data_IF_269343410878
#
_entry.id   IF_269343410878
#
_cell.length_a   1.000
_cell.length_b   1.000
_cell.length_c   1.000
_cell.angle_alpha   90.00
_cell.angle_beta   90.00
_cell.angle_gamma   90.00
#
_symmetry.space_group_name_H-M   'P 1'
#
loop_
_entity.id
_entity.type
_entity.pdbx_description
1 polymer ?
#
# COMPACT_ATOMS: atom_id res chain seq x y z
N UNK A 1 12.09 4.98 13.65
CA UNK A 1 11.89 4.66 11.73
C UNK A 1 11.04 5.41 11.38
N UNK A 2 10.93 5.63 9.83
CA UNK A 2 10.11 6.36 9.24
C UNK A 2 9.91 4.81 8.46
N UNK A 3 8.19 4.87 8.61
CA UNK A 3 7.44 3.56 8.03
C UNK A 3 6.31 4.29 7.00
N UNK A 4 6.00 3.53 5.83
CA UNK A 4 5.43 4.39 4.71
C UNK A 4 4.41 3.23 4.26
N UNK A 5 3.29 3.30 4.84
CA UNK A 5 2.12 2.37 4.29
C UNK A 5 1.57 2.57 3.14
N UNK A 6 1.23 1.90 2.16
CA UNK A 6 1.12 2.21 0.46
C UNK A 6 -0.49 1.10 0.31
N UNK A 7 -1.54 1.74 0.63
CA UNK A 7 -2.87 1.08 -0.16
C UNK A 7 -3.36 1.25 -1.21
N UNK A 8 -4.75 1.00 -1.57
CA UNK A 8 -5.54 1.63 -2.44
C UNK A 8 -6.41 1.94 -2.34
N UNK A 9 -7.07 1.62 -0.99
CA UNK A 9 -8.65 1.83 0.06
C UNK A 9 -8.60 1.87 1.34
N UNK A 10 -8.82 3.14 1.95
CA UNK A 10 -8.93 3.54 3.40
C UNK A 10 -10.39 3.32 4.15
N UNK A 11 -11.51 4.06 3.19
CA UNK A 11 -12.85 4.35 4.28
C UNK A 11 -13.32 2.58 4.44
N UNK A 12 -13.26 1.96 3.49
CA UNK A 12 -14.21 0.52 3.56
C UNK A 12 -13.60 -0.31 4.69
N UNK A 13 -14.11 -0.23 5.46
CA UNK A 13 -14.82 -1.11 6.88
C UNK A 13 -14.08 -3.03 6.41
N UNK A 14 -13.24 -3.16 6.67
CA UNK A 14 -13.02 -5.03 5.51
C UNK A 14 -11.53 -5.28 6.94
N UNK A 15 -11.72 -6.63 7.33
CA UNK A 15 -10.92 -7.34 7.87
C UNK A 15 -9.26 -6.98 6.95
N UNK A 16 -9.38 -7.05 6.25
CA UNK A 16 -7.50 -6.45 5.76
C UNK A 16 -7.46 -4.63 6.53
N UNK A 17 -8.39 -3.48 6.35
CA UNK A 17 -8.26 -2.55 6.49
C UNK A 17 -8.06 -2.42 7.88
N UNK A 18 -9.03 -3.08 8.65
CA UNK A 18 -8.71 -2.90 10.65
C UNK A 18 -7.45 -3.56 10.90
N UNK A 19 -7.18 -4.75 10.21
CA UNK A 19 -5.89 -5.61 10.57
C UNK A 19 -4.33 -4.15 10.05
N UNK A 20 -4.44 -3.86 9.11
CA UNK A 20 -3.58 -2.73 8.66
C UNK A 20 -3.65 -1.51 9.56
N UNK A 21 -4.75 -0.91 9.78
CA UNK A 21 -4.49 0.13 10.75
C UNK A 21 -4.26 0.08 12.27
N UNK A 22 -4.70 -1.24 12.60
CA UNK A 22 -4.39 -1.65 14.08
C UNK A 22 -2.44 -1.97 14.09
N UNK A 23 -2.07 -2.22 13.24
CA UNK A 23 -0.85 -2.67 12.94
C UNK A 23 -0.17 -0.82 12.66
N UNK A 24 -0.43 -0.27 11.88
CA UNK A 24 0.53 1.09 11.86
C UNK A 24 -0.33 1.37 12.96
N UNK A 25 -1.34 1.96 13.74
CA UNK A 25 -1.11 2.63 14.93
C UNK A 25 -0.59 2.16 16.01
N UNK A 26 -0.23 0.60 16.26
CA UNK A 26 0.54 -0.19 17.56
C UNK A 26 1.97 0.44 16.95
N UNK A 27 2.42 0.67 15.98
CA UNK A 27 4.04 1.00 15.01
C UNK A 27 3.87 2.70 15.69
N UNK A 28 3.13 3.31 15.36
CA UNK A 28 3.21 4.90 15.76
C UNK A 28 3.12 4.71 17.23
N UNK A 29 2.45 3.94 18.32
CA UNK A 29 2.45 4.03 19.82
C UNK A 29 3.73 3.58 19.82
N UNK A 30 4.51 2.97 19.44
CA UNK A 30 6.22 2.23 19.15
C UNK A 30 6.97 3.38 19.30
N UNK A 31 6.71 4.69 19.12
CA UNK A 31 7.74 5.46 18.68
C UNK A 31 8.08 5.58 17.33
N UNK A 32 7.11 4.74 16.28
CA UNK A 32 7.53 5.27 14.96
C UNK A 32 6.95 5.84 14.50
N UNK A 33 7.62 6.53 12.68
CA UNK A 33 7.09 7.65 12.31
C UNK A 33 6.31 7.04 11.58
N UNK A 34 5.37 6.59 11.20
CA UNK A 34 4.03 6.00 10.32
C UNK A 34 3.61 7.15 9.46
N UNK A 35 3.49 6.60 7.94
CA UNK A 35 2.62 7.34 6.92
C UNK A 35 1.90 6.34 6.02
N UNK A 36 0.59 7.42 5.88
CA UNK A 36 -0.08 6.83 5.15
C UNK A 36 -0.55 7.09 3.82
N UNK A 37 -0.28 6.46 2.88
CA UNK A 37 -0.30 6.81 1.48
C UNK A 37 -1.53 5.78 0.98
N UNK A 38 -2.38 6.45 0.14
CA UNK A 38 -3.62 6.16 -0.68
C UNK A 38 -3.51 6.25 -2.17
N UNK A 39 -2.75 5.05 -2.98
CA UNK A 39 -2.88 5.29 -4.89
C UNK A 39 -3.85 6.38 -4.86
N UNK A 40 -3.81 7.29 -5.89
CA UNK A 40 -4.29 8.27 -6.37
C UNK A 40 -5.47 6.77 -7.48
N UNK A 41 -6.72 6.90 -7.81
CA UNK A 41 -7.57 6.52 -8.74
C UNK A 41 -7.17 6.67 -9.96
N UNK A 42 -7.40 5.50 -10.85
CA UNK A 42 -6.50 5.67 -12.28
C UNK A 42 -8.25 7.04 -13.23
N UNK A 43 -7.40 8.10 -13.49
CA UNK A 43 -7.67 9.20 -14.49
C UNK A 43 -8.20 8.04 -15.81
N UNK A 44 -9.30 8.32 -16.49
CA UNK A 44 -9.81 8.02 -17.55
C UNK A 44 -8.90 8.92 -18.44
N UNK A 45 -8.37 8.87 -19.69
CA UNK A 45 -7.85 9.22 -20.69
C UNK A 45 -8.38 11.00 -21.44
N UNK A 46 -9.79 10.81 -21.38
CA UNK A 46 -10.86 11.46 -21.82
C UNK A 46 -10.96 12.58 -20.80
N UNK A 47 -10.21 12.41 -19.48
CA UNK A 47 -10.57 13.36 -18.28
C UNK A 47 -9.21 14.58 -18.03
N UNK A 48 -9.12 15.04 -19.15
CA UNK A 48 -8.06 16.26 -19.04
C UNK A 48 -8.16 17.26 -18.05
N UNK A 49 -9.18 17.34 -17.77
CA UNK A 49 -9.58 18.29 -16.44
C UNK A 49 -8.95 18.04 -15.09
N UNK A 50 -9.47 16.42 -14.73
CA UNK A 50 -8.83 15.74 -13.72
C UNK A 50 -7.16 15.63 -13.86
N UNK A 51 -6.86 15.27 -14.91
CA UNK A 51 -5.20 14.98 -14.83
C UNK A 51 -4.93 16.74 -14.61
N UNK A 52 -4.78 17.49 -15.13
CA UNK A 52 -5.18 18.85 -15.10
C UNK A 52 -4.41 19.23 -13.52
N UNK A 53 -6.26 18.95 -12.98
CA UNK A 53 -5.73 19.25 -11.51
C UNK A 53 -4.81 18.15 -10.70
N UNK A 54 -4.71 16.94 -10.99
CA UNK A 54 -3.86 16.21 -10.20
C UNK A 54 -2.55 16.32 -10.43
N UNK A 55 -1.81 17.59 -11.70
CA UNK A 55 -0.86 17.91 -11.40
C UNK A 55 -0.42 19.20 -10.72
N UNK A 56 -1.22 19.65 -10.23
CA UNK A 56 -1.49 21.18 -9.75
C UNK A 56 -1.47 20.92 -8.22
N UNK A 57 -2.28 19.79 -7.73
CA UNK A 57 -2.82 19.46 -6.58
C UNK A 57 -1.70 18.84 -6.12
N UNK A 58 -1.46 19.14 -4.84
CA UNK A 58 -0.14 18.49 -4.09
C UNK A 58 -1.43 17.19 -3.32
N UNK A 59 -0.67 16.76 -2.35
CA UNK A 59 -1.11 14.95 -1.51
C UNK A 59 -1.54 15.83 -0.65
N UNK A 60 -3.83 15.22 -0.51
CA UNK A 60 -4.63 15.13 0.27
C UNK A 60 -4.55 14.64 1.52
N UNK A 61 -4.46 15.82 2.51
CA UNK A 61 -4.13 15.39 3.93
C UNK A 61 -5.90 15.05 4.54
N UNK A 62 -6.19 13.71 4.76
CA UNK A 62 -7.41 13.80 5.78
C UNK A 62 -7.07 13.37 7.23
N UNK A 63 -7.99 14.21 7.66
CA UNK A 63 -7.82 13.90 9.33
C UNK A 63 -8.07 12.56 9.98
N UNK A 64 -6.98 11.90 10.62
CA UNK A 64 -7.26 10.83 11.41
C UNK A 64 -8.84 10.12 11.84
N UNK A 65 -9.88 11.28 11.88
CA UNK A 65 -11.16 10.84 12.56
C UNK A 65 -12.13 10.94 11.49
N UNK A 66 -11.81 10.70 10.05
CA UNK A 66 -12.14 10.09 8.96
C UNK A 66 -12.62 8.63 9.03
N UNK A 67 -11.35 7.48 9.72
CA UNK A 67 -12.02 7.08 10.28
C UNK A 67 -12.35 6.69 11.81
N UNK A 68 -13.43 6.64 11.94
CA UNK A 68 -14.54 6.66 13.05
C UNK A 68 -15.01 4.83 13.75
N UNK A 69 -14.42 3.61 12.82
CA UNK A 69 -14.45 2.59 13.06
C UNK A 69 -13.05 1.88 13.72
N UNK A 70 -12.20 2.28 13.93
CA UNK A 70 -11.15 2.15 14.89
C UNK A 70 -10.37 3.34 15.46
N UNK A 71 -9.61 3.37 16.74
CA UNK A 71 -9.01 4.14 17.20
C UNK A 71 -8.07 4.66 16.49
N UNK A 72 -8.08 5.38 15.33
CA UNK A 72 -7.21 5.59 14.75
C UNK A 72 -6.61 6.76 14.75
N UNK A 73 -5.28 7.47 14.70
CA UNK A 73 -4.33 8.67 15.11
C UNK A 73 -3.65 8.75 14.07
N UNK A 74 -3.64 8.27 12.64
CA UNK A 74 -2.78 8.18 11.79
C UNK A 74 -3.85 9.02 10.73
N UNK A 75 -3.22 10.05 10.23
CA UNK A 75 -3.93 11.08 8.99
C UNK A 75 -3.49 10.19 7.37
N UNK A 76 -4.72 9.98 7.12
CA UNK A 76 -4.99 9.75 5.68
C UNK A 76 -4.43 10.65 4.09
N UNK A 77 -3.39 10.02 4.01
CA UNK A 77 -2.78 11.06 2.65
C UNK A 77 -2.94 10.43 1.33
N UNK A 78 -3.54 11.04 0.55
CA UNK A 78 -4.26 10.95 -0.72
C UNK A 78 -3.48 11.40 -1.65
N UNK A 79 -2.73 10.46 -2.94
CA UNK A 79 -2.33 10.83 -3.84
C UNK A 79 -2.73 11.78 -4.75
N UNK A 80 -2.34 12.69 -5.37
CA UNK A 80 -3.09 13.41 -6.60
C UNK A 80 -3.23 12.40 -7.84
N UNK A 81 -1.59 12.06 -7.92
CA UNK A 81 -1.55 11.18 -9.30
C UNK A 81 -0.21 10.22 -8.45
N UNK A 82 -0.30 8.86 -8.92
CA UNK A 82 1.10 8.16 -8.34
C UNK A 82 2.47 8.02 -9.01
N UNK A 83 2.89 9.08 -8.21
CA UNK A 83 4.56 9.66 -8.70
C UNK A 83 5.04 9.64 -7.59
N UNK A 84 6.72 9.17 -7.85
CA UNK A 84 8.04 9.03 -6.75
C UNK A 84 7.71 10.58 -5.49
N UNK A 85 7.71 11.76 -6.73
CA UNK A 85 8.16 12.68 -5.83
C UNK A 85 6.91 13.38 -4.89
N UNK A 86 6.08 12.44 -4.98
CA UNK A 86 5.01 12.61 -3.87
C UNK A 86 5.67 12.03 -1.99
N UNK A 87 6.26 10.82 -2.50
CA UNK A 87 6.00 10.05 -1.59
C UNK A 87 7.65 10.32 -0.75
N UNK A 88 7.92 10.48 0.49
CA UNK A 88 8.70 10.86 1.13
C UNK A 88 9.93 10.05 1.20
N UNK A 89 10.89 10.35 1.71
CA UNK A 89 12.11 9.39 2.27
C UNK A 89 11.65 8.74 3.45
N UNK A 90 12.09 7.28 3.52
CA UNK A 90 11.74 6.46 4.75
C UNK A 90 12.65 5.19 4.41
N UNK A 91 13.02 4.64 5.79
CA UNK A 91 13.45 3.27 6.22
C UNK A 91 12.65 2.26 5.42
N UNK A 92 11.27 2.47 5.44
CA UNK A 92 10.38 1.06 5.03
C UNK A 92 9.46 1.62 3.90
N UNK A 93 8.85 0.65 3.16
CA UNK A 93 8.13 0.91 2.29
C UNK A 93 7.19 -0.60 2.21
N UNK A 94 5.30 -0.42 3.10
CA UNK A 94 4.85 -1.18 3.19
C UNK A 94 4.20 -1.01 2.07
N UNK A 95 3.82 -2.08 1.19
CA UNK A 95 2.90 -2.46 -0.19
C UNK A 95 1.82 -3.28 0.58
N UNK A 96 0.30 -3.30 0.10
CA UNK A 96 -0.25 -3.80 0.59
C UNK A 96 -1.32 -4.85 -0.26
N UNK A 97 -1.39 -4.19 -1.42
CA UNK A 97 -1.94 -4.67 -2.67
C UNK A 97 -1.13 -5.00 -4.10
N UNK A 98 -1.93 -5.68 -5.08
CA UNK A 98 -1.03 -5.93 -5.93
C UNK A 98 -0.58 -4.85 -6.47
N UNK A 99 -1.66 -3.73 -6.86
CA UNK A 99 -1.33 -2.40 -7.60
C UNK A 99 -0.40 -1.47 -6.21
N UNK A 100 -0.11 -1.44 -5.56
CA UNK A 100 0.67 -1.17 -4.73
C UNK A 100 1.93 -1.50 -4.63
N UNK A 101 2.28 -2.99 -4.98
CA UNK A 101 3.43 -3.51 -4.80
C UNK A 101 4.08 -2.71 -6.24
N UNK A 102 3.20 -3.54 -7.24
CA UNK A 102 3.79 -2.71 -8.83
C UNK A 102 4.26 -0.98 -8.66
N UNK A 103 3.52 -0.49 -7.94
CA UNK A 103 3.58 1.20 -7.88
C UNK A 103 5.23 0.85 -6.69
N UNK A 104 5.72 0.38 -5.57
CA UNK A 104 6.31 0.20 -4.76
C UNK A 104 8.07 -0.13 -5.84
N UNK A 105 8.02 -1.66 -6.37
CA UNK A 105 8.69 -2.07 -7.24
C UNK A 105 9.27 -0.88 -8.15
N UNK A 106 8.50 0.39 -8.54
CA UNK A 106 9.75 1.44 -9.46
C UNK A 106 9.82 2.04 -8.54
N UNK A 107 10.10 2.43 -7.23
CA UNK A 107 10.80 3.49 -5.95
C UNK A 107 11.66 3.38 -6.33
N UNK A 108 12.62 4.24 -6.15
CA UNK A 108 13.91 4.25 -5.73
C UNK A 108 14.61 3.35 -3.89
N UNK A 109 15.57 3.02 -4.00
CA UNK A 109 15.76 2.50 -2.80
C UNK A 109 15.90 3.73 -1.36
N UNK A 110 15.78 5.19 -1.99
CA UNK A 110 16.45 6.43 -1.01
C UNK A 110 14.46 6.42 -0.25
N UNK A 111 13.32 6.06 -1.24
CA UNK A 111 12.25 5.89 -0.37
C UNK A 111 11.36 4.76 0.60
N UNK A 112 12.92 4.23 0.71
CA UNK A 112 12.87 3.14 1.73
C UNK A 112 12.74 0.83 1.04
N UNK A 113 13.05 0.32 2.26
CA UNK A 113 13.33 -1.16 2.23
C UNK A 113 11.84 -1.82 1.46
N UNK A 114 11.61 -2.22 0.66
CA UNK A 114 10.33 -2.13 -0.05
C UNK A 114 10.01 -3.83 0.44
N UNK A 115 8.79 -3.97 1.43
CA UNK A 115 8.25 -5.23 1.89
C UNK A 115 6.11 -5.20 1.63
N UNK A 116 6.28 -6.40 0.96
CA UNK A 116 4.71 -6.65 0.47
C UNK A 116 4.35 -7.64 1.55
N UNK A 117 3.60 -6.70 2.23
CA UNK A 117 2.36 -7.51 2.98
C UNK A 117 0.91 -8.03 2.50
N UNK A 118 1.54 -9.12 2.61
CA UNK A 118 0.28 -10.05 1.73
C UNK A 118 -0.95 -10.36 2.27
N UNK A 119 -2.19 -9.92 2.41
CA UNK A 119 -3.27 -10.31 3.12
C UNK A 119 -3.99 -11.90 2.59
N UNK A 120 -4.01 -11.76 1.43
CA UNK A 120 -4.46 -12.79 0.60
C UNK A 120 -4.15 -13.10 -0.54
N UNK A 121 -4.37 -14.02 -1.49
CA UNK A 121 -4.14 -14.61 -2.81
C UNK A 121 -4.69 -13.64 -4.00
N UNK A 122 -4.18 -12.38 -3.97
CA UNK A 122 -5.26 -11.32 -4.47
C UNK A 122 -5.72 -11.90 -6.19
N UNK A 123 -5.22 -12.57 -6.56
CA UNK A 123 -5.33 -13.60 -8.14
C UNK A 123 -6.61 -13.67 -8.61
N UNK A 124 -6.88 -14.41 -7.30
CA UNK A 124 -8.33 -15.84 -6.75
C UNK A 124 -9.13 -14.90 -7.29
N UNK A 125 -9.69 -13.57 -7.17
CA UNK A 125 -10.84 -12.80 -7.39
C UNK A 125 -10.78 -11.23 -8.07
N UNK A 126 -9.60 -10.81 -8.97
CA UNK A 126 -9.12 -10.11 -9.01
C UNK A 126 -9.55 -10.18 -10.94
N UNK A 127 -9.76 -9.27 -11.56
CA UNK A 127 -9.96 -9.07 -13.03
C UNK A 127 -8.81 -9.54 -13.96
N UNK A 128 -7.33 -8.67 -13.00
CA UNK A 128 -6.03 -8.41 -13.97
C UNK A 128 -5.57 -9.77 -13.01
N UNK A 129 -5.72 -11.04 -13.36
CA UNK A 129 -5.09 -12.30 -12.76
C UNK A 129 -3.56 -12.43 -12.90
N UNK A 130 -3.09 -12.22 -13.80
CA UNK A 130 -2.01 -12.31 -14.77
C UNK A 130 -1.20 -11.65 -14.05
N UNK A 131 -1.86 -9.72 -14.27
CA UNK A 131 -0.78 -8.90 -13.48
C UNK A 131 -0.80 -9.30 -12.27
N UNK A 132 -1.70 -9.65 -11.38
CA UNK A 132 -1.32 -9.43 -9.17
C UNK A 132 -0.64 -10.85 -9.50
N UNK A 133 -0.75 -11.91 -9.64
CA UNK A 133 0.28 -13.10 -10.03
C UNK A 133 1.57 -12.57 -10.63
N UNK A 134 1.93 -11.92 -10.85
CA UNK A 134 3.28 -11.23 -10.98
C UNK A 134 4.22 -10.30 -10.35
N UNK A 135 3.20 -10.25 -9.44
CA UNK A 135 3.70 -9.24 -8.11
C UNK A 135 4.23 -9.83 -7.09
N UNK A 136 3.99 -11.03 -7.10
CA UNK A 136 4.44 -12.49 -5.79
C UNK A 136 5.71 -12.04 -6.33
N UNK A 137 6.55 -12.53 -7.73
CA UNK A 137 7.68 -12.15 -8.09
C UNK A 137 8.81 -11.02 -7.92
N UNK A 138 8.23 -10.00 -7.67
CA UNK A 138 8.65 -8.88 -7.04
C UNK A 138 10.05 -8.81 -6.81
N UNK A 139 11.02 -8.23 -6.82
CA UNK A 139 12.17 -8.45 -5.88
C UNK A 139 11.95 -7.36 -4.43
N UNK A 140 11.02 -7.96 -3.54
CA UNK A 140 10.55 -7.36 -2.22
C UNK A 140 10.29 -8.04 -1.29
N UNK A 141 10.41 -8.04 -0.16
CA UNK A 141 10.58 -8.89 1.42
C UNK A 141 9.11 -9.07 1.18
N UNK A 142 8.55 -10.15 1.53
CA UNK A 142 6.63 -10.81 1.68
C UNK A 142 6.60 -11.08 2.94
N UNK A 143 5.45 -10.67 3.63
CA UNK A 143 4.68 -10.70 4.70
C UNK A 143 3.76 -11.22 4.41
N UNK A 144 3.49 -12.37 4.81
CA UNK A 144 2.03 -13.34 5.11
C UNK A 144 1.32 -13.21 6.26
N UNK A 145 -0.23 -13.21 6.33
CA UNK A 145 -0.74 -13.16 7.37
C UNK A 145 -1.20 -14.75 7.77
N UNK A 146 -0.68 -15.86 6.78
CA UNK A 146 -0.77 -16.86 7.14
C UNK A 146 -0.42 -18.18 6.48
N UNK A 147 0.01 -19.38 7.39
CA UNK A 147 0.75 -20.53 6.89
C UNK A 147 0.63 -20.59 5.10
N UNK A 148 -1.32 -20.97 4.92
CA UNK A 148 -1.35 -21.49 3.97
C UNK A 148 -0.84 -20.52 2.59
N UNK A 149 -0.47 -18.89 3.09
CA UNK A 149 -0.19 -17.89 1.79
C UNK A 149 1.31 -18.13 1.60
N UNK A 150 2.06 -18.48 3.03
CA UNK A 150 3.10 -18.80 2.99
C UNK A 150 3.91 -20.02 2.31
N UNK A 151 3.03 -21.33 2.13
CA UNK A 151 2.97 -22.26 1.53
C UNK A 151 2.58 -22.18 -0.28
N UNK A 152 1.43 -21.20 -0.49
CA UNK A 152 1.12 -20.85 -1.69
C UNK A 152 2.49 -20.34 -2.13
N UNK A 153 2.88 -19.05 -1.69
CA UNK A 153 4.02 -18.14 -2.31
C UNK A 153 5.43 -19.24 -2.69
N UNK A 154 5.28 -20.25 -1.99
CA UNK A 154 6.58 -21.09 -2.05
C UNK A 154 6.91 -22.22 -2.75
N UNK A 155 5.10 -22.96 -2.82
CA UNK A 155 4.82 -23.77 -4.36
C UNK A 155 4.78 -22.85 -5.59
N UNK A 156 3.53 -22.04 -6.11
CA UNK A 156 3.59 -21.49 -6.58
C UNK A 156 4.37 -20.07 -7.57
N UNK A 157 5.14 -19.88 -6.85
CA UNK A 157 5.91 -18.57 -7.21
C UNK A 157 7.81 -19.06 -6.68
N UNK A 158 7.74 -19.86 -6.11
CA UNK A 158 9.36 -20.02 -5.61
C UNK A 158 9.65 -18.59 -4.22
N UNK A 159 8.77 -17.94 -4.43
CA UNK A 159 8.89 -17.32 -3.14
C UNK A 159 9.21 -17.41 -1.52
N UNK A 160 10.09 -17.51 -0.94
CA UNK A 160 10.05 -17.49 0.65
C UNK A 160 8.96 -15.74 0.95
N UNK A 161 8.19 -16.25 1.90
CA UNK A 161 7.64 -15.06 2.69
C UNK A 161 7.70 -15.68 4.43
N UNK A 162 7.85 -14.42 5.40
CA UNK A 162 7.99 -14.58 6.63
C UNK A 162 6.38 -14.43 7.19
#
# INVERSE_FOLDING_TARGET
>A
MKISFMVNQYARISGGNRLLFEYANRLKKAGQEVRWFVLAKHIKWYRLDKRIMACVQGVTIMPPEVIDWVDNTIPIEILPANHPKYIPDADILVSTAWQTAEFVAKLSAVKGVPFYFILHYESLWTRYKIRAVKTYDLPMKKLVLSNWLKDTLKKNHGQNAD
#
